data_IF_625371833762
#
_entry.id   IF_625371833762
#
_cell.length_a   1.000
_cell.length_b   1.000
_cell.length_c   1.000
_cell.angle_alpha   90.00
_cell.angle_beta   90.00
_cell.angle_gamma   90.00
#
_symmetry.space_group_name_H-M   'P 1'
#
loop_
_entity.id
_entity.type
_entity.pdbx_description
1 polymer ?
#
# COMPACT_ATOMS: atom_id res chain seq x y z
N UNK A 1 8.73 -0.95 7.28
CA UNK A 1 7.16 -1.63 7.20
C UNK A 1 6.00 -0.60 6.70
N UNK A 2 5.44 -1.34 5.72
CA UNK A 2 4.44 -1.03 4.50
C UNK A 2 3.31 -1.20 5.57
N UNK A 3 2.59 0.08 5.65
CA UNK A 3 0.97 -0.12 6.23
C UNK A 3 -0.20 -1.42 5.16
N UNK A 4 0.51 -1.28 4.10
CA UNK A 4 -0.78 -2.29 3.77
C UNK A 4 -2.17 -1.64 3.02
N UNK A 5 -2.72 -2.10 3.33
CA UNK A 5 -4.38 -1.75 2.33
C UNK A 5 -5.21 -2.46 3.40
N UNK A 6 -6.20 -2.15 3.79
CA UNK A 6 -7.58 -2.54 5.01
C UNK A 6 -8.41 -2.70 4.09
N UNK A 7 -8.60 -4.14 3.81
CA UNK A 7 -9.72 -4.95 3.06
C UNK A 7 -10.71 -5.54 3.92
N UNK A 8 -12.28 -5.16 3.22
CA UNK A 8 -13.47 -6.23 3.64
C UNK A 8 -12.90 -7.58 2.80
N UNK A 9 -13.77 -8.43 3.89
CA UNK A 9 -13.48 -9.91 3.07
C UNK A 9 -15.17 -10.83 3.72
N UNK A 10 -15.93 -11.24 2.72
CA UNK A 10 -17.37 -11.49 2.87
C UNK A 10 -16.75 -13.50 2.70
N UNK A 11 -17.16 -14.19 3.55
CA UNK A 11 -16.71 -15.95 3.45
C UNK A 11 -18.00 -16.52 3.88
N UNK A 12 -18.02 -17.98 3.02
CA UNK A 12 -18.88 -18.70 3.37
C UNK A 12 -18.00 -19.80 4.57
N UNK A 13 -19.36 -20.17 5.61
CA UNK A 13 -18.61 -20.93 6.45
C UNK A 13 -18.50 -22.58 5.95
N UNK A 14 -18.99 -23.17 5.55
CA UNK A 14 -18.99 -24.66 4.74
C UNK A 14 -20.24 -25.37 6.09
N UNK A 15 -20.88 -24.99 6.72
CA UNK A 15 -21.50 -25.55 7.96
C UNK A 15 -22.72 -25.99 7.30
N UNK A 16 -23.24 -27.27 6.95
CA UNK A 16 -24.26 -27.55 6.81
C UNK A 16 -25.13 -27.21 7.09
N UNK A 17 -27.01 -26.87 6.14
CA UNK A 17 -27.97 -25.93 6.08
C UNK A 17 -27.69 -24.34 6.76
N UNK A 18 -26.21 -23.60 6.62
CA UNK A 18 -26.34 -22.46 6.77
C UNK A 18 -26.64 -21.57 5.23
N UNK A 19 -27.33 -20.62 6.32
CA UNK A 19 -28.03 -19.39 4.98
C UNK A 19 -26.90 -19.20 4.12
N UNK A 20 -26.00 -19.01 4.34
CA UNK A 20 -24.71 -18.40 3.74
C UNK A 20 -24.06 -19.60 2.41
N UNK A 21 -24.64 -20.59 2.91
CA UNK A 21 -24.27 -21.78 1.13
C UNK A 21 -25.20 -20.97 0.24
N UNK A 22 -26.79 -20.75 0.12
CA UNK A 22 -27.39 -20.10 -0.77
C UNK A 22 -28.01 -19.03 -0.94
N UNK A 23 -27.30 -17.98 0.05
CA UNK A 23 -27.75 -16.66 -0.33
C UNK A 23 -26.63 -16.24 0.70
N UNK A 24 -26.48 -15.11 1.75
CA UNK A 24 -25.68 -13.97 1.58
C UNK A 24 -24.35 -14.18 2.74
N UNK A 25 -23.05 -13.81 2.00
CA UNK A 25 -22.14 -14.41 2.67
C UNK A 25 -21.68 -13.81 4.29
N UNK A 26 -21.11 -14.99 4.67
CA UNK A 26 -20.79 -14.04 6.18
C UNK A 26 -19.76 -12.60 6.03
N UNK A 27 -19.97 -11.52 6.88
CA UNK A 27 -18.81 -10.52 7.23
C UNK A 27 -19.73 -8.92 7.31
N UNK A 28 -18.74 -8.19 6.78
CA UNK A 28 -17.68 -7.63 6.84
C UNK A 28 -16.82 -8.34 7.30
N UNK A 29 -15.54 -9.28 7.15
CA UNK A 29 -14.38 -9.41 7.98
C UNK A 29 -13.19 -8.28 7.70
N UNK A 30 -13.01 -7.81 8.59
CA UNK A 30 -11.88 -6.41 8.18
C UNK A 30 -10.50 -7.46 8.32
N UNK A 31 -9.57 -6.95 7.52
CA UNK A 31 -8.21 -7.46 7.39
C UNK A 31 -7.15 -6.54 7.04
N UNK A 32 -5.96 -6.29 7.80
CA UNK A 32 -4.91 -5.48 7.08
C UNK A 32 -4.62 -6.52 6.33
N UNK A 33 -3.64 -5.88 5.17
CA UNK A 33 -2.87 -6.69 4.08
C UNK A 33 -1.73 -5.98 3.67
N UNK A 34 -0.68 -6.40 4.04
CA UNK A 34 0.60 -5.90 3.67
C UNK A 34 1.84 -6.93 3.67
N UNK A 35 2.67 -6.48 2.81
CA UNK A 35 4.00 -7.05 2.32
C UNK A 35 4.61 -7.36 3.70
N UNK A 36 5.47 -8.29 3.77
CA UNK A 36 6.20 -8.73 5.12
C UNK A 36 7.72 -10.02 4.56
N UNK A 37 8.94 -9.62 4.85
CA UNK A 37 9.73 -10.36 3.63
C UNK A 37 9.44 -10.64 2.44
N UNK A 38 8.72 -10.33 1.75
CA UNK A 38 8.28 -10.43 0.33
C UNK A 38 6.88 -11.22 0.03
N UNK A 39 6.53 -11.65 1.37
CA UNK A 39 5.27 -12.09 1.45
C UNK A 39 3.79 -11.71 1.72
N UNK A 40 2.73 -11.71 1.16
CA UNK A 40 1.21 -10.89 1.35
C UNK A 40 0.95 -11.62 2.86
N UNK A 41 0.67 -11.21 3.99
CA UNK A 41 0.52 -10.71 5.22
C UNK A 41 -0.91 -10.38 5.47
N UNK A 42 -1.77 -11.14 5.71
CA UNK A 42 -3.27 -10.77 6.54
C UNK A 42 -3.59 -10.53 7.91
N UNK A 43 -3.71 -10.10 8.05
CA UNK A 43 -3.66 -9.20 10.04
C UNK A 43 -5.42 -9.03 9.82
N UNK A 44 -6.21 -9.96 11.09
CA UNK A 44 -7.63 -9.11 11.04
C UNK A 44 -7.59 -7.98 11.73
N UNK A 45 -8.41 -7.41 11.61
CA UNK A 45 -8.61 -6.11 12.39
C UNK A 45 -10.35 -6.08 13.04
N UNK A 46 -10.22 -5.47 14.45
CA UNK A 46 -11.51 -5.42 15.46
C UNK A 46 -11.74 -4.19 14.80
N UNK A 47 -13.18 -3.84 15.33
CA UNK A 47 -13.91 -2.34 14.41
C UNK A 47 -12.94 -1.36 14.75
N UNK A 48 -12.83 -1.17 16.16
CA UNK A 48 -12.09 -0.13 17.13
C UNK A 48 -10.42 0.04 16.52
N UNK A 49 -9.88 -0.83 15.52
CA UNK A 49 -8.68 -0.97 14.54
C UNK A 49 -8.54 -0.39 13.39
N UNK A 50 -9.82 -0.72 13.09
CA UNK A 50 -10.07 -0.41 11.57
C UNK A 50 -9.77 1.15 10.68
N UNK A 51 -10.23 1.96 11.53
CA UNK A 51 -10.16 3.51 11.28
C UNK A 51 -9.08 4.19 11.13
N UNK A 52 -7.99 3.70 12.40
CA UNK A 52 -6.57 3.91 12.80
C UNK A 52 -5.72 3.09 11.56
N UNK A 53 -5.97 1.63 11.39
CA UNK A 53 -5.32 1.11 10.14
C UNK A 53 -5.54 1.58 8.82
N UNK A 54 -6.84 2.25 8.62
CA UNK A 54 -7.13 2.91 7.16
C UNK A 54 -6.23 4.13 6.99
N UNK A 55 -6.07 4.71 8.44
CA UNK A 55 -5.39 6.45 8.48
C UNK A 55 -3.85 5.92 8.30
N UNK A 56 -3.56 5.22 9.04
CA UNK A 56 -2.09 5.04 8.76
C UNK A 56 -1.60 4.63 7.55
N UNK A 57 -2.57 3.73 6.72
CA UNK A 57 -2.40 3.24 5.65
C UNK A 57 -2.49 4.78 4.53
N UNK A 58 -2.85 5.58 4.69
CA UNK A 58 -3.27 7.00 4.12
C UNK A 58 -2.31 7.33 4.09
N UNK A 59 -1.61 7.65 5.50
CA UNK A 59 -0.85 8.80 5.35
C UNK A 59 0.65 8.12 4.82
N UNK A 60 0.91 6.41 4.90
CA UNK A 60 2.24 6.46 4.34
C UNK A 60 1.89 6.35 2.85
N UNK A 61 0.79 6.12 2.57
CA UNK A 61 0.67 6.33 0.91
C UNK A 61 1.06 8.01 0.18
N UNK A 62 1.05 8.74 0.96
CA UNK A 62 0.78 10.19 0.84
C UNK A 62 2.61 10.44 1.45
N UNK A 63 3.32 9.73 2.16
CA UNK A 63 4.63 9.84 2.18
C UNK A 63 5.55 9.54 1.67
N UNK A 64 5.61 8.55 1.15
CA UNK A 64 5.64 7.42 0.15
C UNK A 64 5.74 8.28 -1.65
N UNK A 65 4.62 8.81 -1.44
CA UNK A 65 4.32 9.82 -2.82
C UNK A 65 5.27 10.67 -2.50
N UNK A 66 5.56 11.52 -1.49
CA UNK A 66 6.50 12.61 -1.51
C UNK A 66 7.90 12.09 -1.70
N UNK A 67 8.34 11.13 -1.58
CA UNK A 67 9.66 10.53 -1.26
C UNK A 67 9.57 9.99 -2.77
N UNK A 68 8.41 9.65 -3.54
CA UNK A 68 8.89 9.08 -4.89
C UNK A 68 9.01 10.90 -5.66
N UNK A 69 8.50 11.66 -5.25
CA UNK A 69 8.39 12.70 -6.10
C UNK A 69 9.93 13.53 -6.05
N UNK A 70 10.24 13.65 -4.50
CA UNK A 70 11.55 14.36 -4.42
C UNK A 70 12.35 13.49 -4.99
N UNK A 71 12.31 12.13 -4.99
CA UNK A 71 14.23 11.25 -5.66
C UNK A 71 13.61 11.81 -7.08
N UNK A 72 12.38 12.09 -7.21
CA UNK A 72 12.30 12.62 -9.61
C UNK A 72 12.97 13.88 -9.64
N UNK A 73 13.17 14.85 -8.95
CA UNK A 73 12.95 16.16 -8.79
C UNK A 73 15.05 16.15 -8.68
N UNK A 74 15.45 15.30 -7.43
CA UNK A 74 16.49 14.90 -6.96
C UNK A 74 17.51 14.38 -8.98
N UNK A 75 16.73 13.68 -9.03
CA UNK A 75 17.29 13.03 -10.06
C UNK A 75 17.17 13.82 -11.71
N UNK A 76 16.50 14.57 -11.55
CA UNK A 76 16.59 15.80 -12.85
C UNK A 76 17.44 16.88 -12.59
N UNK A 77 17.37 17.06 -11.23
CA UNK A 77 18.87 17.89 -11.04
C UNK A 77 20.41 17.46 -11.50
N UNK A 78 20.53 15.95 -10.90
CA UNK A 78 21.69 15.20 -11.20
C UNK A 78 21.87 14.96 -12.80
N UNK A 79 20.98 14.83 -13.29
CA UNK A 79 20.37 14.52 -14.87
C UNK A 79 20.76 15.87 -16.11
N UNK A 80 20.50 16.87 -15.34
CA UNK A 80 20.74 18.02 -16.06
C UNK A 80 22.45 18.33 -15.82
N UNK A 81 22.73 18.70 -14.03
CA UNK A 81 24.12 18.72 -14.10
C UNK A 81 25.25 17.88 -14.79
N UNK A 82 24.95 16.66 -15.11
CA UNK A 82 26.00 15.60 -15.79
C UNK A 82 25.69 16.06 -16.98
N UNK A 83 24.46 16.69 -17.36
CA UNK A 83 24.54 17.13 -19.45
C UNK A 83 25.16 18.75 -19.59
N UNK A 84 24.92 19.33 -18.22
CA UNK A 84 26.27 20.37 -18.79
C UNK A 84 27.54 20.06 -18.65
N UNK A 85 27.76 19.74 -17.79
CA UNK A 85 29.85 18.81 -17.47
C UNK A 85 29.88 18.17 -19.07
N UNK A 86 28.85 17.43 -19.71
CA UNK A 86 29.86 17.23 -20.72
C UNK A 86 29.86 18.15 -22.03
N UNK A 87 28.61 19.18 -21.81
CA UNK A 87 28.61 20.15 -22.96
C UNK A 87 29.94 21.59 -22.83
N UNK A 88 29.88 21.52 -21.65
CA UNK A 88 31.45 22.43 -21.07
C UNK A 88 33.02 21.87 -21.27
N UNK A 89 32.97 20.16 -21.89
CA UNK A 89 33.97 19.41 -21.98
C UNK A 89 33.52 19.72 -23.31
N UNK A 90 32.87 19.84 -24.17
CA UNK A 90 32.93 19.67 -25.66
C UNK A 90 33.51 21.23 -26.65
N UNK A 91 33.14 22.06 -25.52
CA UNK A 91 33.48 23.60 -26.22
C UNK A 91 34.57 24.02 -25.91
N UNK A 92 35.47 23.78 -25.00
CA UNK A 92 36.80 23.66 -24.82
C UNK A 92 37.50 22.62 -25.19
#
# INVERSE_FOLDING_TARGET
>A
MHPGAVIAQYVRCGKPGCRCQSGEPHGPYWYLIRREGGRLVKTYLRPEQIEPARAACRQWRQFQSLLRANRRETMRVFRAMRQMLRDMRQDG
#
